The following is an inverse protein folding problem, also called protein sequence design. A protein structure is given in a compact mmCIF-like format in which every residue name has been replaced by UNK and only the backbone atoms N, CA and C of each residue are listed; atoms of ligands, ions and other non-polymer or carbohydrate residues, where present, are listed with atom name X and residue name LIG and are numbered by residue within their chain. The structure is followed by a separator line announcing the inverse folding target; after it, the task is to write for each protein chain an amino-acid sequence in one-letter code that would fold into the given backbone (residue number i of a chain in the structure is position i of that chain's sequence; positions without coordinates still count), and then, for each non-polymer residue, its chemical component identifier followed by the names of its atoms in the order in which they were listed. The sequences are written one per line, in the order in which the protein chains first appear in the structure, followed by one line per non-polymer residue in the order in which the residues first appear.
data_IF_323960523498
#
_entry.id   IF_323960523498
#
_cell.length_a   1.000
_cell.length_b   1.000
_cell.length_c   1.000
_cell.angle_alpha   90.00
_cell.angle_beta   90.00
_cell.angle_gamma   90.00
#
_symmetry.space_group_name_H-M   'P 1'
#
loop_
_entity.id
_entity.type
_entity.pdbx_description
1 polymer ?
#
# COMPACT_ATOMS: atom_id res chain seq x y z
N UNK A 1 16.20 -11.51 -3.75
CA UNK A 1 16.70 -10.84 -2.86
C UNK A 1 17.34 -9.60 -3.70
N UNK A 2 17.41 -8.28 -3.34
CA UNK A 2 17.49 -6.91 -3.77
C UNK A 2 18.60 -6.30 -3.21
N UNK A 3 19.56 -6.02 -4.26
CA UNK A 3 21.33 -5.69 -3.69
C UNK A 3 21.14 -4.31 -4.54
N UNK A 4 21.89 -3.30 -4.10
CA UNK A 4 22.06 -2.32 -4.52
C UNK A 4 23.68 -1.94 -4.13
N UNK A 5 24.42 -2.13 -5.43
CA UNK A 5 26.26 -1.73 -5.11
C UNK A 5 26.50 0.23 -4.98
N UNK A 6 27.01 0.53 -3.67
CA UNK A 6 27.63 1.90 -3.69
C UNK A 6 29.16 1.44 -3.28
N UNK A 7 30.20 1.94 -3.78
CA UNK A 7 31.08 1.95 -3.73
C UNK A 7 31.69 0.55 -3.43
N UNK A 8 31.60 0.05 -4.49
CA UNK A 8 32.23 -1.23 -4.57
C UNK A 8 31.58 -3.10 -3.40
N UNK A 9 30.76 -2.49 -2.61
CA UNK A 9 30.44 -3.03 -1.48
C UNK A 9 28.40 -3.42 -1.81
N UNK A 10 28.01 -4.42 -1.47
CA UNK A 10 26.40 -4.52 -1.13
C UNK A 10 25.20 -4.69 -0.16
N UNK A 11 24.55 -3.34 -0.78
CA UNK A 11 23.81 -3.50 0.87
C UNK A 11 22.54 -4.19 0.71
N UNK A 12 22.43 -5.22 1.62
CA UNK A 12 20.92 -6.12 1.41
C UNK A 12 19.94 -4.90 2.00
N UNK A 13 18.96 -4.74 0.85
CA UNK A 13 17.95 -4.36 1.25
C UNK A 13 16.77 -4.88 1.36
N UNK A 14 15.87 -6.34 0.54
CA UNK A 14 15.11 -6.87 0.87
C UNK A 14 15.54 -8.45 0.84
N UNK A 15 14.89 -9.04 1.70
CA UNK A 15 14.80 -10.77 1.90
C UNK A 15 13.59 -11.33 1.23
N UNK A 16 13.62 -12.09 0.29
CA UNK A 16 12.32 -13.09 -0.10
C UNK A 16 12.76 -14.47 -0.54
N UNK A 17 11.72 -15.01 -0.25
CA UNK A 17 12.00 -16.55 -1.01
C UNK A 17 10.45 -16.63 -1.84
N UNK A 18 10.81 -17.15 -3.25
CA UNK A 18 9.65 -17.28 -4.18
C UNK A 18 9.30 -18.72 -4.02
N UNK A 19 7.86 -18.69 -4.38
CA UNK A 19 7.54 -19.84 -4.37
C UNK A 19 6.59 -20.00 -5.60
N UNK A 20 6.32 -21.01 -6.46
CA UNK A 20 4.84 -20.85 -7.03
C UNK A 20 3.34 -21.15 -5.90
N UNK A 21 2.58 -20.53 -6.62
CA UNK A 21 1.32 -20.68 -6.01
C UNK A 21 0.54 -22.23 -6.26
N UNK A 22 0.12 -23.08 -5.41
CA UNK A 22 -0.94 -24.02 -5.85
C UNK A 22 -2.41 -23.38 -6.26
N UNK A 23 -2.37 -24.01 -7.12
CA UNK A 23 -3.40 -23.78 -8.17
C UNK A 23 -4.64 -23.64 -7.25
N UNK A 24 -5.62 -23.46 -6.64
CA UNK A 24 -7.09 -23.64 -5.68
C UNK A 24 -7.99 -22.48 -6.39
N UNK A 25 -9.13 -23.14 -6.16
CA UNK A 25 -10.44 -21.94 -6.37
C UNK A 25 -10.69 -21.22 -5.37
N UNK A 26 -10.29 -19.86 -5.81
CA UNK A 26 -10.02 -18.37 -5.08
C UNK A 26 -11.69 -18.17 -4.74
N UNK A 27 -11.96 -17.66 -3.64
CA UNK A 27 -13.81 -17.16 -2.85
C UNK A 27 -13.79 -16.15 -4.10
N UNK A 28 -14.72 -15.66 -4.81
CA UNK A 28 -15.01 -14.20 -5.29
C UNK A 28 -15.75 -13.39 -4.13
N UNK A 29 -15.60 -12.25 -4.41
CA UNK A 29 -15.87 -11.25 -3.60
C UNK A 29 -16.73 -10.31 -4.41
N UNK A 30 -18.48 -10.24 -3.87
CA UNK A 30 -19.52 -9.34 -3.92
C UNK A 30 -19.25 -7.64 -4.06
N UNK A 31 -18.57 -7.32 -5.05
CA UNK A 31 -17.93 -5.64 -4.81
C UNK A 31 -19.19 -4.95 -5.08
N UNK A 32 -20.38 -5.48 -5.46
CA UNK A 32 -21.30 -4.55 -5.70
C UNK A 32 -22.12 -4.22 -4.28
N UNK A 33 -22.02 -5.10 -3.98
CA UNK A 33 -22.94 -5.79 -2.62
C UNK A 33 -22.41 -4.98 -1.42
N UNK A 34 -20.96 -4.71 -1.30
CA UNK A 34 -19.97 -4.28 -0.58
C UNK A 34 -20.44 -2.52 -0.59
N UNK A 35 -20.32 -2.11 -2.45
CA UNK A 35 -20.25 -0.64 -2.14
C UNK A 35 -21.82 -0.26 -1.62
N UNK A 36 -22.96 -0.95 -1.92
CA UNK A 36 -24.16 -0.67 -1.63
C UNK A 36 -24.30 -0.49 -0.12
N UNK A 37 -24.28 -1.38 0.78
CA UNK A 37 -24.04 -1.76 1.90
C UNK A 37 -22.76 -0.99 2.84
N UNK A 38 -22.04 0.09 2.50
CA UNK A 38 -20.79 1.08 2.96
C UNK A 38 -21.73 1.84 3.49
N UNK A 39 -21.14 2.46 4.63
CA UNK A 39 -22.01 3.59 5.39
C UNK A 39 -21.07 5.42 5.04
N UNK A 40 -19.71 4.89 4.32
CA UNK A 40 -19.03 6.19 4.32
C UNK A 40 -18.47 5.68 3.31
N UNK A 41 -17.56 6.77 2.39
CA UNK A 41 -17.37 7.57 1.36
C UNK A 41 -16.10 8.51 1.53
N UNK A 42 -14.55 8.25 1.23
CA UNK A 42 -13.77 9.23 1.07
C UNK A 42 -12.87 8.76 -0.17
N UNK A 43 -12.74 10.01 -0.56
CA UNK A 43 -11.82 10.00 -1.54
C UNK A 43 -10.15 9.64 -1.53
N UNK A 44 -9.90 9.48 -2.58
CA UNK A 44 -8.65 8.72 -2.39
C UNK A 44 -7.46 10.05 -2.38
N UNK A 45 -7.71 11.22 -3.07
CA UNK A 45 -7.05 12.69 -2.95
C UNK A 45 -7.07 12.66 -0.99
N UNK A 46 -7.90 12.95 -0.39
CA UNK A 46 -7.82 13.16 0.96
C UNK A 46 -7.13 11.95 1.83
N UNK A 47 -7.07 10.81 1.26
CA UNK A 47 -6.24 9.78 1.50
C UNK A 47 -4.57 10.33 1.50
N UNK A 48 -4.24 10.82 0.70
CA UNK A 48 -2.69 11.39 0.30
C UNK A 48 -2.38 12.80 0.92
N UNK A 49 -3.58 13.82 1.11
CA UNK A 49 -3.58 14.56 1.82
C UNK A 49 -2.98 14.48 3.44
N UNK A 50 -3.65 13.30 4.01
CA UNK A 50 -3.70 12.96 5.23
C UNK A 50 -2.36 12.47 5.33
N UNK A 51 -1.54 11.34 4.56
CA UNK A 51 -0.32 10.97 4.31
C UNK A 51 0.76 11.87 4.22
N UNK A 52 0.48 13.65 3.54
CA UNK A 52 1.58 14.20 3.59
C UNK A 52 1.44 15.07 4.52
N UNK A 53 0.46 14.92 5.19
CA UNK A 53 0.15 15.66 6.81
C UNK A 53 1.12 14.66 8.09
N UNK A 54 1.87 13.84 7.36
CA UNK A 54 2.49 13.25 8.23
C UNK A 54 3.89 12.87 7.54
N UNK A 55 4.12 13.89 6.21
CA UNK A 55 5.59 13.79 5.34
C UNK A 55 5.75 12.61 4.99
N UNK A 56 4.55 11.67 4.91
CA UNK A 56 4.71 10.79 3.51
C UNK A 56 4.12 11.61 2.08
N UNK A 57 5.25 11.65 0.87
CA UNK A 57 5.01 12.35 0.00
C UNK A 57 4.62 11.45 -0.95
N UNK A 58 3.49 11.18 -1.79
CA UNK A 58 3.64 10.45 -3.21
C UNK A 58 3.58 11.66 -4.15
N UNK A 59 4.71 10.67 -5.20
CA UNK A 59 4.71 11.67 -7.00
C UNK A 59 3.67 11.01 -7.68
N UNK A 60 3.83 11.97 -8.46
CA UNK A 60 2.46 11.68 -9.37
C UNK A 60 1.86 10.13 -9.74
N UNK A 61 3.24 9.54 -10.34
CA UNK A 61 3.06 8.46 -10.69
C UNK A 61 3.00 7.27 -10.11
N UNK A 62 2.80 7.47 -8.42
CA UNK A 62 2.63 6.59 -7.46
C UNK A 62 1.12 6.99 -7.18
N UNK A 63 0.63 7.92 -6.96
CA UNK A 63 -1.01 8.34 -6.83
C UNK A 63 -2.02 7.45 -7.32
N UNK A 64 -2.73 6.60 -6.93
CA UNK A 64 -4.11 6.45 -7.16
C UNK A 64 -4.81 7.28 -6.93
N UNK A 65 -6.43 7.18 -7.81
CA UNK A 65 -7.41 7.38 -8.16
C UNK A 65 -8.41 7.11 -7.11
N UNK A 66 -9.53 7.17 -6.98
CA UNK A 66 -10.77 6.40 -6.40
C UNK A 66 -11.55 6.25 -5.12
N UNK A 67 -11.83 5.91 -4.29
CA UNK A 67 -12.92 6.01 -3.58
C UNK A 67 -12.47 4.95 -2.65
N UNK A 68 -12.55 5.21 -1.24
CA UNK A 68 -12.70 4.34 -0.05
C UNK A 68 -14.13 4.06 0.50
N UNK A 69 -14.64 2.96 0.29
CA UNK A 69 -15.79 2.53 1.21
C UNK A 69 -15.84 1.62 2.44
N UNK A 70 -16.23 2.06 3.29
CA UNK A 70 -16.55 1.49 4.65
C UNK A 70 -17.12 0.98 5.28
N UNK A 71 -17.43 -0.23 5.89
CA UNK A 71 -18.90 -0.59 6.50
C UNK A 71 -18.11 -1.39 7.88
N UNK A 72 -18.24 -0.77 8.92
CA UNK A 72 -17.70 -1.23 10.20
C UNK A 72 -15.94 -1.10 10.46
N UNK A 73 -15.96 -2.69 10.41
CA UNK A 73 -14.19 -2.55 10.47
C UNK A 73 -13.60 -2.78 8.76
N UNK A 74 -14.63 -3.13 8.03
CA UNK A 74 -14.13 -3.56 6.81
C UNK A 74 -13.68 -2.16 6.00
N UNK A 75 -12.89 -2.56 4.80
CA UNK A 75 -12.73 -1.27 3.51
C UNK A 75 -12.32 -2.06 2.30
N UNK A 76 -13.10 -1.30 1.42
CA UNK A 76 -12.48 -1.33 -0.10
C UNK A 76 -12.45 -0.31 -0.59
N UNK A 77 -11.42 -0.54 -1.18
CA UNK A 77 -10.84 0.79 -2.13
C UNK A 77 -10.65 0.45 -3.28
N UNK A 78 -11.63 1.33 -3.99
CA UNK A 78 -11.83 1.04 -5.77
C UNK A 78 -10.72 1.73 -6.47
N UNK A 79 -9.55 1.46 -6.47
CA UNK A 79 -8.24 2.29 -7.31
C UNK A 79 -8.37 2.09 -8.79
N UNK A 80 -7.67 3.85 -9.04
CA UNK A 80 -7.77 3.61 -10.77
C UNK A 80 -5.79 4.55 -10.89
N UNK A 81 -5.63 3.88 -11.97
CA UNK A 81 -4.27 4.58 -12.20
C UNK A 81 -4.51 6.11 -12.79
N UNK A 82 -3.37 7.26 -12.22
CA UNK A 82 -3.18 8.33 -13.02
C UNK A 82 -3.16 7.98 -14.04
N UNK A 83 -3.39 8.99 -14.92
CA UNK A 83 -2.87 9.27 -16.69
C UNK A 83 -1.25 8.85 -17.04
N UNK A 84 -0.62 9.67 -16.26
CA UNK A 84 1.08 9.24 -15.96
C UNK A 84 1.18 7.41 -15.63
N UNK A 85 0.79 7.21 -14.65
CA UNK A 85 0.81 5.77 -14.13
C UNK A 85 -0.19 4.98 -15.41
N UNK A 86 -0.97 4.95 -15.80
CA UNK A 86 -1.47 4.30 -16.71
C UNK A 86 -0.61 3.74 -18.22
N UNK A 87 -0.50 4.83 -18.28
CA UNK A 87 0.77 4.75 -19.59
C UNK A 87 1.87 3.91 -19.70
N UNK A 88 2.16 3.10 -18.45
CA UNK A 88 3.18 2.17 -18.05
C UNK A 88 2.35 1.11 -17.41
N UNK A 89 1.59 0.86 -17.67
CA UNK A 89 0.42 -0.86 -17.01
C UNK A 89 1.70 -2.00 -17.79
N UNK A 90 1.27 -1.54 -19.03
CA UNK A 90 1.84 -2.64 -19.56
C UNK A 90 3.38 -3.37 -19.48
N UNK A 91 4.15 -2.19 -18.77
CA UNK A 91 5.54 -2.61 -18.93
C UNK A 91 6.03 -3.12 -17.39
N UNK A 92 4.78 -3.33 -16.14
CA UNK A 92 4.90 -3.86 -15.12
C UNK A 92 3.56 -5.18 -15.31
N UNK A 93 4.40 -6.25 -14.49
CA UNK A 93 3.19 -7.45 -14.28
C UNK A 93 2.29 -7.03 -13.25
N UNK A 94 2.81 -6.31 -12.03
CA UNK A 94 1.99 -5.32 -11.17
C UNK A 94 2.59 -3.86 -11.11
N UNK A 95 1.57 -3.70 -11.19
CA UNK A 95 1.62 -2.14 -11.12
C UNK A 95 2.12 -1.66 -9.41
N UNK A 96 3.58 -0.74 -9.55
CA UNK A 96 4.24 -0.32 -8.20
C UNK A 96 2.99 0.79 -7.82
N UNK A 97 2.48 1.23 -8.40
CA UNK A 97 1.30 2.37 -7.79
C UNK A 97 -0.01 1.68 -7.23
N UNK A 98 -0.70 0.59 -7.66
CA UNK A 98 -1.39 -0.11 -7.36
C UNK A 98 -1.49 -0.83 -5.74
N UNK A 99 0.00 -1.44 -5.72
CA UNK A 99 0.91 -2.15 -4.89
C UNK A 99 1.15 -1.28 -3.41
N UNK A 100 1.49 0.08 -3.85
CA UNK A 100 1.71 0.97 -2.82
C UNK A 100 0.27 1.90 -2.50
N UNK A 101 -0.72 2.35 -3.37
CA UNK A 101 -2.03 2.12 -3.21
C UNK A 101 -2.67 1.49 -2.21
N UNK A 102 -2.31 0.07 -2.38
CA UNK A 102 -3.09 -0.94 -1.88
C UNK A 102 -2.40 -0.95 -0.31
N UNK A 103 -1.36 -0.40 -0.02
CA UNK A 103 -0.80 -0.76 1.60
C UNK A 103 -1.60 0.04 2.18
N UNK A 104 -2.38 1.27 1.99
CA UNK A 104 -3.05 2.54 2.59
C UNK A 104 -4.47 1.64 3.06
N UNK A 105 -5.03 0.43 2.61
CA UNK A 105 -6.00 -0.50 3.24
C UNK A 105 -5.10 -0.88 4.06
N UNK A 106 -6.11 -1.23 5.44
CA UNK A 106 -5.55 -1.35 6.88
C UNK A 106 -4.57 -0.97 7.78
N UNK A 107 -4.04 0.25 6.97
CA UNK A 107 -3.53 1.05 7.73
C UNK A 107 -4.37 2.27 8.44
N UNK A 108 -4.91 2.37 9.75
CA UNK A 108 -5.69 3.00 10.45
C UNK A 108 -5.20 4.48 10.05
N UNK A 109 -5.18 4.80 8.63
CA UNK A 109 -5.95 6.23 8.34
C UNK A 109 -6.67 6.49 8.57
N UNK A 110 -7.61 6.64 9.48
CA UNK A 110 -8.79 7.35 10.74
C UNK A 110 -7.78 7.26 11.80
N UNK A 111 -6.87 7.27 12.19
CA UNK A 111 -5.87 7.40 13.55
C UNK A 111 -5.10 8.51 12.63
N UNK A 112 -5.09 8.72 11.89
CA UNK A 112 -3.60 9.93 11.75
C UNK A 112 -4.32 11.42 11.72
N UNK A 113 -6.09 11.19 11.77
CA UNK A 113 -6.17 12.52 11.75
C UNK A 113 -6.42 13.27 13.32
N UNK A 114 -5.64 12.63 14.47
CA UNK A 114 -6.03 12.60 15.73
C UNK A 114 -4.72 12.39 16.53
N UNK A 115 -3.93 11.63 15.69
CA UNK A 115 -2.52 11.89 16.39
C UNK A 115 -1.00 12.21 15.55
N UNK A 116 -1.39 12.41 14.48
CA UNK A 116 -0.13 12.84 13.37
C UNK A 116 1.22 11.77 13.28
N UNK A 117 0.52 10.56 13.12
CA UNK A 117 1.76 9.27 13.65
C UNK A 117 2.06 8.81 12.08
N UNK A 118 3.07 8.59 11.50
CA UNK A 118 4.09 8.17 10.68
C UNK A 118 3.89 6.35 10.35
N UNK A 119 3.56 5.54 9.25
CA UNK A 119 3.70 4.02 9.50
C UNK A 119 4.54 3.90 8.11
N UNK A 120 5.59 2.64 8.42
CA UNK A 120 6.04 2.36 7.08
C UNK A 120 5.81 0.91 6.76
N UNK A 121 5.79 0.40 5.67
CA UNK A 121 5.94 -0.81 5.31
C UNK A 121 7.32 -1.40 5.71
N UNK A 122 7.01 -2.63 6.76
CA UNK A 122 8.25 -3.28 7.18
C UNK A 122 8.60 -4.77 6.85
N UNK A 123 7.37 -5.34 7.10
CA UNK A 123 7.29 -6.75 6.45
C UNK A 123 6.07 -7.03 5.67
N UNK A 124 6.20 -8.34 4.68
CA UNK A 124 4.98 -9.18 4.68
C UNK A 124 5.58 -10.13 4.40
N UNK A 125 4.30 -11.10 5.29
CA UNK A 125 4.83 -12.92 5.49
C UNK A 125 4.48 -13.37 4.51
N UNK A 126 3.71 -13.47 3.43
CA UNK A 126 2.94 -13.83 2.06
C UNK A 126 2.84 -12.90 1.44
N UNK A 127 3.48 -12.68 -0.06
CA UNK A 127 2.59 -12.44 -1.06
C UNK A 127 2.19 -13.17 -2.74
N UNK A 128 0.99 -13.08 -2.88
CA UNK A 128 0.47 -14.11 -3.72
C UNK A 128 0.07 -13.20 -4.26
N UNK A 129 0.64 -13.15 -6.18
CA UNK A 129 -0.12 -13.17 -7.48
C UNK A 129 -0.33 -13.73 -8.12
N UNK A 130 -1.86 -14.33 -8.27
CA UNK A 130 -2.37 -14.72 -9.32
C UNK A 130 -2.65 -14.67 -10.54
N UNK A 131 -3.18 -13.22 -11.06
CA UNK A 131 -3.02 -12.58 -11.93
C UNK A 131 -2.21 -10.82 -12.23
N UNK A 132 -2.24 -10.46 -13.30
CA UNK A 132 -2.02 -9.45 -13.71
C UNK A 132 -3.10 -8.37 -13.78
N UNK A 133 -2.78 -7.08 -12.99
CA UNK A 133 -3.62 -6.30 -12.19
C UNK A 133 -4.02 -5.66 -13.50
N UNK A 134 -5.84 -5.28 -13.64
CA UNK A 134 -6.03 -4.44 -14.46
C UNK A 134 -5.99 -2.97 -14.57
N UNK A 135 -6.69 -1.74 -15.52
CA UNK A 135 -6.78 -0.55 -14.80
C UNK A 135 -7.41 -0.11 -13.74
N UNK A 136 -8.23 -1.07 -13.43
CA UNK A 136 -9.38 -0.84 -12.01
C UNK A 136 -9.18 -1.84 -11.13
N UNK A 137 -8.79 -1.82 -10.34
CA UNK A 137 -8.93 -3.03 -8.93
C UNK A 137 -9.97 -2.10 -7.52
N UNK A 138 -9.95 -3.17 -7.21
CA UNK A 138 -10.57 -3.39 -5.96
C UNK A 138 -9.72 -4.13 -4.38
N UNK A 139 -9.70 -3.09 -3.88
CA UNK A 139 -8.77 -3.68 -2.80
C UNK A 139 -9.38 -3.79 -1.56
N UNK A 140 -9.70 -4.88 -0.96
CA UNK A 140 -10.59 -5.20 0.57
C UNK A 140 -9.27 -5.31 1.83
N UNK A 141 -10.08 -4.84 2.81
CA UNK A 141 -8.81 -5.16 4.09
C UNK A 141 -10.12 -4.99 5.23
N UNK A 142 -9.87 -5.92 6.17
CA UNK A 142 -10.68 -6.34 8.00
C UNK A 142 -9.54 -5.47 8.77
N UNK A 143 -10.23 -4.40 9.50
CA UNK A 143 -9.67 -3.90 10.25
C UNK A 143 -9.46 -5.34 11.66
N UNK A 144 -8.10 -5.59 12.48
CA UNK A 144 -8.26 -6.32 13.67
C UNK A 144 -8.67 -5.23 15.12
N UNK A 145 -8.40 -4.55 14.74
CA UNK A 145 -9.26 -3.63 16.09
C UNK A 145 -9.99 -1.82 15.51
N UNK A 146 -10.68 -2.14 17.25
CA UNK A 146 -11.91 -0.90 16.20
C UNK A 146 -11.05 0.88 15.90
N UNK A 147 -11.56 1.96 15.75
CA UNK A 147 -10.88 3.31 14.80
C UNK A 147 -10.15 3.91 15.72
N UNK A 148 -10.16 3.64 17.56
CA UNK A 148 -10.07 4.16 18.81
C UNK A 148 -9.46 3.28 19.60
N UNK A 149 -8.78 2.70 19.27
CA UNK A 149 -7.49 2.03 20.09
C UNK A 149 -6.47 2.88 19.70
N UNK A 150 -5.49 2.98 21.13
CA UNK A 150 -4.33 4.12 20.75
C UNK A 150 -3.15 3.34 20.16
N UNK A 151 -2.70 4.46 18.94
CA UNK A 151 -1.97 4.20 18.14
C UNK A 151 -0.95 2.82 18.42
N UNK A 152 -1.42 1.48 17.70
CA UNK A 152 0.08 0.62 17.91
C UNK A 152 1.18 1.01 17.46
N UNK A 153 2.30 0.50 17.97
CA UNK A 153 3.81 -0.04 17.58
C UNK A 153 3.90 -0.62 15.68
N UNK A 154 3.35 -1.28 16.02
CA UNK A 154 3.37 -2.13 14.98
C UNK A 154 1.13 -2.70 14.98
N UNK A 155 1.36 -2.30 13.26
CA UNK A 155 -0.14 -2.90 12.79
C UNK A 155 -0.31 -3.65 11.61
N UNK A 156 -0.99 -5.24 12.10
CA UNK A 156 -0.87 -6.20 10.74
C UNK A 156 -2.32 -6.21 10.32
N UNK A 157 -2.24 -6.39 8.90
CA UNK A 157 -3.75 -6.49 8.24
C UNK A 157 -3.30 -7.81 7.39
N UNK A 158 -3.79 -8.14 6.49
CA UNK A 158 -4.50 -8.92 5.12
C UNK A 158 -5.16 -8.07 4.72
N UNK A 159 -4.60 -8.09 3.14
CA UNK A 159 -5.05 -7.51 2.29
C UNK A 159 -5.46 -7.98 0.88
N UNK A 160 -6.53 -8.27 0.25
CA UNK A 160 -6.90 -8.72 -0.98
C UNK A 160 -7.39 -8.26 -1.97
N UNK A 161 -6.56 -8.08 -3.16
CA UNK A 161 -6.89 -7.52 -4.63
C UNK A 161 -7.91 -8.06 -5.53
N UNK A 162 -8.82 -7.48 -5.96
CA UNK A 162 -10.02 -7.60 -6.74
C UNK A 162 -10.08 -7.27 -7.84
N UNK A 163 -10.30 -7.66 -9.36
CA UNK A 163 -11.11 -7.37 -10.08
C UNK A 163 -12.76 -6.73 -10.14
N UNK A 164 -12.87 -6.53 -11.25
CA UNK A 164 -14.38 -5.44 -11.01
C UNK A 164 -15.40 -6.86 -10.96
N UNK A 165 -14.75 -8.12 -11.48
CA UNK A 165 -15.83 -9.37 -11.38
C UNK A 165 -15.76 -9.80 -9.95
N UNK A 166 -15.27 -9.48 -8.57
CA UNK A 166 -14.36 -10.20 -7.69
C UNK A 166 -13.30 -10.96 -7.76
N UNK A 167 -12.86 -11.46 -9.11
CA UNK A 167 -11.89 -12.67 -8.77
C UNK A 167 -10.77 -11.89 -8.11
N UNK A 168 -10.24 -12.91 -7.29
CA UNK A 168 -8.81 -12.16 -6.53
C UNK A 168 -7.87 -12.59 -7.53
N UNK A 169 -7.02 -11.41 -7.35
CA UNK A 169 -5.86 -11.11 -8.48
C UNK A 169 -4.45 -11.49 -7.66
N UNK A 170 -4.31 -10.46 -6.76
CA UNK A 170 -3.04 -10.90 -5.14
C UNK A 170 -3.77 -10.42 -3.82
N UNK A 171 -2.84 -11.12 -2.95
CA UNK A 171 -3.03 -11.26 -1.77
C UNK A 171 -1.84 -10.93 -0.68
N UNK A 172 -1.74 -10.16 0.33
CA UNK A 172 -0.86 -10.16 1.24
C UNK A 172 -1.29 -10.47 2.59
N UNK A 173 -0.37 -11.24 3.08
CA UNK A 173 -0.82 -12.31 4.44
C UNK A 173 -0.01 -11.05 5.36
N UNK A 174 -0.56 -10.56 6.59
CA UNK A 174 0.53 -10.27 7.30
C UNK A 174 1.46 -8.70 6.95
N UNK A 175 0.82 -8.14 6.13
CA UNK A 175 1.72 -6.73 5.57
C UNK A 175 1.33 -5.81 7.31
N UNK A 176 2.74 -5.93 7.42
CA UNK A 176 2.83 -5.19 9.07
C UNK A 176 3.67 -3.75 8.46
N UNK A 177 3.16 -2.80 8.99
CA UNK A 177 3.43 -1.18 9.22
C UNK A 177 4.07 -1.29 10.56
N UNK A 178 5.02 -0.16 10.41
CA UNK A 178 5.68 0.08 11.50
C UNK A 178 5.68 1.74 12.18
N UNK A 179 5.03 2.10 13.34
CA UNK A 179 5.15 3.23 13.94
C UNK A 179 6.51 4.33 13.33
N UNK A 180 6.64 5.19 12.80
CA UNK A 180 7.73 6.10 13.36
C UNK A 180 7.85 6.96 14.36
N UNK A 181 8.69 7.06 15.02
CA UNK A 181 8.78 7.50 16.34
C UNK A 181 9.62 8.79 16.30
N UNK A 182 10.58 9.19 15.22
CA UNK A 182 11.03 10.68 15.04
C UNK A 182 10.13 11.57 13.66
N UNK A 183 9.58 12.74 14.13
CA UNK A 183 9.36 13.64 13.17
C UNK A 183 10.65 13.58 12.95
N UNK A 184 10.58 14.17 11.35
CA UNK A 184 11.51 14.55 10.20
C UNK A 184 12.63 13.44 10.30
N UNK A 185 12.60 11.77 10.70
CA UNK A 185 13.67 10.75 10.29
C UNK A 185 12.92 10.58 8.82
N UNK A 186 11.76 11.17 8.25
CA UNK A 186 12.08 10.56 6.42
C UNK A 186 12.66 11.66 5.91
N UNK A 187 13.05 13.28 6.60
CA UNK A 187 13.57 14.58 5.70
C UNK A 187 14.46 14.06 5.95
N UNK A 188 15.55 13.64 6.98
CA UNK A 188 17.08 13.07 6.85
C UNK A 188 17.31 12.22 6.36
N UNK A 189 16.26 10.64 6.12
CA UNK A 189 16.86 10.05 5.20
C UNK A 189 16.69 10.56 3.72
N UNK A 190 15.87 11.13 3.25
CA UNK A 190 16.32 12.26 1.74
C UNK A 190 17.29 12.89 1.64
N UNK A 191 17.86 13.51 2.62
CA UNK A 191 18.77 14.66 2.60
C UNK A 191 19.92 13.87 2.53
N UNK A 192 20.49 13.23 3.52
CA UNK A 192 21.38 11.54 3.00
C UNK A 192 21.62 11.10 2.09
N UNK A 193 20.38 10.76 1.63
CA UNK A 193 20.67 10.49 0.25
C UNK A 193 21.03 10.80 -1.01
N UNK A 194 20.27 12.44 -0.86
CA UNK A 194 20.75 13.37 -1.98
C UNK A 194 22.18 13.86 -1.79
N UNK A 195 22.69 13.97 -0.55
CA UNK A 195 24.13 13.99 -0.50
C UNK A 195 25.02 12.89 -0.97
N UNK A 196 24.51 11.58 -0.66
CA UNK A 196 25.25 10.73 -1.21
C UNK A 196 25.10 10.18 -2.86
N UNK A 197 24.23 10.96 -3.36
CA UNK A 197 23.98 10.93 -4.93
C UNK A 197 25.31 12.18 -5.42
N UNK A 198 25.02 12.81 -4.91
CA UNK A 198 25.84 14.22 -5.30
C UNK A 198 27.61 13.78 -5.75
N UNK A 199 27.49 13.62 -4.23
CA UNK A 199 29.04 12.74 -3.91
C UNK A 199 29.48 11.66 -5.01
N UNK A 200 28.74 11.14 -5.68
CA UNK A 200 29.25 9.98 -6.21
C UNK A 200 28.86 10.29 -8.08
N UNK A 201 28.95 11.56 -8.09
CA UNK A 201 29.29 11.84 -9.56
C UNK A 201 30.19 13.03 -9.30
N UNK A 202 30.96 13.27 -8.02
CA UNK A 202 32.34 13.50 -8.73
C UNK A 202 33.42 12.54 -7.95
#
# INVERSE_FOLDING_TARGET
MYKRQLYGEWDKHVYCRLNVPKEEAQPKMDIQEFIRTSHNQIDMSKVYESARSVEIVHGEFMQTLGVVYQKGREELMQLHLSDVSASYLNRFYLSPAFLDGATFSGSSFHAIDKNQVSYIPFSIEQFTAYNTLPSTIYVYSKHKHDKYDIPSEIIKSDISIYDERGSLLVEFKNLTIKRIRHAGLIKDLLQKTKERILHAHH
#
